data_IF_848659385172
#
_entry.id   IF_848659385172
#
_cell.length_a   1.000
_cell.length_b   1.000
_cell.length_c   1.000
_cell.angle_alpha   90.00
_cell.angle_beta   90.00
_cell.angle_gamma   90.00
#
_symmetry.space_group_name_H-M   'P 1'
#
loop_
_entity.id
_entity.type
_entity.pdbx_description
1 polymer ?
#
# COMPACT_ATOMS: atom_id res chain seq x y z
N UNK A 1 -24.10 -6.59 13.06
CA UNK A 1 -23.38 -6.88 14.05
C UNK A 1 -21.98 -7.04 13.18
N UNK A 2 -20.99 -7.01 13.00
CA UNK A 2 -19.32 -7.31 12.28
C UNK A 2 -19.53 -8.79 12.59
N UNK A 3 -19.73 -9.63 11.65
CA UNK A 3 -19.73 -10.49 11.75
C UNK A 3 -18.69 -11.18 11.20
N UNK A 4 -18.06 -12.90 11.88
CA UNK A 4 -16.80 -13.12 11.70
C UNK A 4 -16.14 -12.80 10.24
N UNK A 5 -17.09 -13.04 9.50
CA UNK A 5 -16.67 -13.13 7.90
C UNK A 5 -16.20 -11.60 7.69
N UNK A 6 -16.36 -10.78 8.09
CA UNK A 6 -16.27 -9.24 8.25
C UNK A 6 -15.01 -8.90 8.47
N UNK A 7 -14.32 -10.01 9.90
CA UNK A 7 -12.92 -9.70 10.57
C UNK A 7 -12.06 -10.37 9.55
N UNK A 8 -12.33 -11.33 8.96
CA UNK A 8 -11.64 -12.06 8.08
C UNK A 8 -11.40 -11.67 6.77
N UNK A 9 -12.44 -10.81 6.08
CA UNK A 9 -12.38 -9.98 5.21
C UNK A 9 -11.40 -8.88 5.43
N UNK A 10 -11.24 -8.40 6.70
CA UNK A 10 -10.36 -7.31 7.16
C UNK A 10 -8.69 -7.60 7.26
N UNK A 11 -8.43 -8.56 8.05
CA UNK A 11 -7.36 -9.36 8.14
C UNK A 11 -6.87 -9.96 7.15
N UNK A 12 -7.52 -10.18 5.91
CA UNK A 12 -6.93 -10.56 4.66
C UNK A 12 -5.96 -9.62 3.55
N UNK A 13 -6.85 -8.53 4.01
CA UNK A 13 -6.49 -7.52 3.06
C UNK A 13 -5.09 -6.68 3.99
N UNK A 14 -5.15 -6.76 4.98
CA UNK A 14 -4.36 -6.10 5.85
C UNK A 14 -2.89 -6.94 6.46
N UNK A 15 -3.19 -8.54 6.41
CA UNK A 15 -1.68 -9.11 6.58
C UNK A 15 -0.92 -9.04 5.51
N UNK A 16 -1.32 -8.96 4.43
CA UNK A 16 0.17 -8.77 3.48
C UNK A 16 0.77 -7.26 3.51
N UNK A 17 0.40 -6.07 3.96
CA UNK A 17 1.03 -5.29 3.69
C UNK A 17 2.11 -5.35 5.20
N UNK A 18 1.63 -5.81 5.93
CA UNK A 18 2.11 -5.78 7.54
C UNK A 18 3.64 -7.29 7.41
N UNK A 19 2.94 -8.53 6.53
CA UNK A 19 4.20 -9.33 6.23
C UNK A 19 5.34 -8.61 5.33
N UNK A 20 5.02 -7.70 4.40
CA UNK A 20 6.22 -6.85 3.55
C UNK A 20 6.78 -6.09 4.23
N UNK A 21 5.98 -5.28 5.76
CA UNK A 21 6.73 -4.43 5.99
C UNK A 21 7.92 -4.97 6.54
N UNK A 22 7.56 -6.17 7.58
CA UNK A 22 7.87 -6.89 8.59
C UNK A 22 9.30 -7.91 7.97
N UNK A 23 9.06 -7.86 6.41
CA UNK A 23 9.98 -8.96 5.74
C UNK A 23 11.42 -7.65 4.79
N UNK A 24 10.76 -5.84 4.82
CA UNK A 24 11.58 -5.17 4.97
C UNK A 24 12.60 -5.05 5.91
N UNK A 25 11.70 -4.96 7.43
CA UNK A 25 12.55 -4.17 8.41
C UNK A 25 13.53 -5.57 9.12
N UNK A 26 13.12 -6.67 8.53
CA UNK A 26 13.83 -7.69 8.74
C UNK A 26 15.22 -7.89 8.15
N UNK A 27 14.97 -7.51 6.39
CA UNK A 27 15.92 -7.63 5.43
C UNK A 27 17.10 -6.47 5.79
N UNK A 28 16.82 -5.22 6.23
CA UNK A 28 17.45 -4.02 6.82
C UNK A 28 18.52 -4.28 7.93
N UNK A 29 17.71 -4.78 9.15
CA UNK A 29 18.17 -5.40 10.29
C UNK A 29 19.32 -6.31 10.71
N UNK A 30 18.92 -7.49 9.88
CA UNK A 30 19.42 -8.90 10.42
C UNK A 30 20.61 -9.32 9.44
N UNK A 31 20.01 -8.88 7.95
CA UNK A 31 20.74 -9.46 6.74
C UNK A 31 21.76 -8.51 6.31
N UNK A 32 21.52 -7.01 6.29
CA UNK A 32 22.18 -5.91 5.95
C UNK A 32 22.13 -5.89 4.49
N UNK A 33 21.14 -6.56 3.25
CA UNK A 33 21.39 -6.37 2.37
C UNK A 33 20.81 -5.20 1.93
N UNK A 34 19.96 -4.59 2.39
CA UNK A 34 19.02 -3.03 1.85
C UNK A 34 20.08 -1.95 2.60
N UNK A 35 20.78 -1.38 2.21
CA UNK A 35 21.73 -0.47 2.64
C UNK A 35 20.48 1.29 2.75
N UNK A 36 21.06 2.32 3.58
CA UNK A 36 19.89 3.57 3.87
C UNK A 36 19.63 3.97 2.22
N UNK A 37 21.07 4.07 1.01
CA UNK A 37 20.64 4.77 0.04
C UNK A 37 20.02 3.65 -1.15
N UNK A 38 20.09 2.01 -0.48
CA UNK A 38 19.23 1.73 -1.35
C UNK A 38 17.45 2.14 -0.99
N UNK A 39 17.27 1.86 0.27
CA UNK A 39 15.27 2.39 0.78
C UNK A 39 15.38 3.31 0.07
N UNK A 40 16.72 4.31 0.20
CA UNK A 40 16.31 6.16 -0.62
C UNK A 40 16.01 5.84 -1.73
N UNK A 41 16.37 5.24 -2.92
CA UNK A 41 15.91 5.15 -4.23
C UNK A 41 14.55 4.10 -4.56
N UNK A 42 14.40 3.06 -3.52
CA UNK A 42 12.88 2.67 -3.41
C UNK A 42 12.04 3.38 -3.54
N UNK A 43 12.30 4.27 -2.16
CA UNK A 43 10.92 5.18 -2.15
C UNK A 43 10.70 6.53 -2.76
N UNK A 44 11.84 6.66 -3.77
CA UNK A 44 11.92 7.63 -4.60
C UNK A 44 11.55 6.99 -5.94
N UNK A 45 11.68 6.04 -6.57
CA UNK A 45 10.62 5.05 -7.20
C UNK A 45 9.84 4.81 -7.27
N UNK A 46 8.82 4.74 -5.95
CA UNK A 46 7.59 4.80 -5.33
C UNK A 46 6.76 6.20 -5.27
N UNK A 47 7.52 7.30 -5.22
CA UNK A 47 6.96 8.71 -5.17
C UNK A 47 7.09 8.66 -6.31
N UNK A 48 7.63 8.67 -7.53
CA UNK A 48 7.60 9.18 -8.98
C UNK A 48 7.06 8.40 -10.21
N UNK A 49 6.91 7.19 -9.40
CA UNK A 49 6.06 6.10 -10.89
C UNK A 49 4.73 5.49 -10.10
N UNK A 50 4.89 4.85 -8.57
CA UNK A 50 4.19 4.38 -8.16
C UNK A 50 2.67 4.96 -7.68
N UNK A 51 2.90 6.64 -7.28
CA UNK A 51 1.97 7.47 -6.61
C UNK A 51 1.39 7.72 -8.03
N UNK A 52 1.82 8.57 -8.95
CA UNK A 52 1.15 9.02 -9.87
C UNK A 52 0.19 8.05 -10.58
N UNK A 53 0.78 6.79 -10.90
CA UNK A 53 -0.13 6.10 -11.61
C UNK A 53 -1.24 5.22 -10.96
N UNK A 54 -0.93 5.12 -9.54
CA UNK A 54 -1.92 4.56 -9.13
C UNK A 54 -2.99 5.87 -8.75
N UNK A 55 -2.57 6.98 -8.71
CA UNK A 55 -3.47 8.50 -8.75
C UNK A 55 -4.44 8.69 -9.89
N UNK A 56 -3.77 8.03 -10.85
CA UNK A 56 -4.52 7.97 -12.29
C UNK A 56 -5.62 6.93 -12.32
N UNK A 57 -4.89 5.69 -12.13
CA UNK A 57 -6.29 4.47 -11.94
C UNK A 57 -7.32 4.64 -11.34
N UNK A 58 -6.96 5.50 -9.93
CA UNK A 58 -8.16 5.73 -9.25
C UNK A 58 -8.97 7.33 -9.57
N UNK A 59 -8.39 8.30 -10.22
CA UNK A 59 -9.30 9.29 -10.84
C UNK A 59 -10.08 8.36 -12.26
N UNK A 60 -9.26 8.03 -12.75
CA UNK A 60 -9.71 7.22 -13.96
C UNK A 60 -11.01 6.44 -13.96
N UNK A 61 -10.92 5.64 -13.06
CA UNK A 61 -12.18 4.47 -12.44
C UNK A 61 -13.35 5.25 -12.21
N UNK A 62 -13.30 6.49 -11.72
CA UNK A 62 -13.87 7.24 -10.96
C UNK A 62 -14.50 8.08 -11.86
N UNK A 63 -15.83 7.89 -11.60
CA UNK A 63 -16.90 8.66 -12.46
C UNK A 63 -17.56 10.02 -11.46
N UNK A 64 -16.98 10.99 -12.02
CA UNK A 64 -17.88 12.25 -11.10
C UNK A 64 -19.50 11.58 -10.81
N UNK A 65 -19.81 11.46 -11.72
CA UNK A 65 -21.45 11.42 -11.57
C UNK A 65 -22.51 10.24 -10.57
N UNK A 66 -21.50 9.45 -10.30
CA UNK A 66 -21.95 8.54 -9.86
C UNK A 66 -21.59 8.73 -8.56
N UNK A 67 -20.15 9.41 -7.73
CA UNK A 67 -20.09 10.15 -6.46
C UNK A 67 -21.30 10.41 -5.83
N UNK A 68 -21.03 9.69 -4.57
CA UNK A 68 -22.06 10.58 -3.61
C UNK A 68 -22.16 11.72 -3.20
N UNK A 69 -22.05 12.71 -3.55
CA UNK A 69 -22.34 14.58 -3.57
C UNK A 69 -22.87 14.47 -2.22
N UNK A 70 -22.30 13.97 -1.26
CA UNK A 70 -23.12 14.98 0.41
C UNK A 70 -22.83 16.28 0.18
N UNK A 71 -23.76 16.99 -0.29
CA UNK A 71 -24.16 18.61 0.23
C UNK A 71 -24.30 18.70 1.29
#
# INVERSE_FOLDING_TARGET
MITGGDLYNVLSAVVPLYVAMMLAYGSVKWWGILTPQQCMGVNRFVSIFAVPLLSFQFIAGNDPYAMNFRF
#
